data_IF_283131097440
#
_entry.id   IF_283131097440
#
_cell.length_a   1.000
_cell.length_b   1.000
_cell.length_c   1.000
_cell.angle_alpha   90.00
_cell.angle_beta   90.00
_cell.angle_gamma   90.00
#
_symmetry.space_group_name_H-M   'P 1'
#
loop_
_entity.id
_entity.type
_entity.pdbx_description
1 polymer ?
#
# COMPACT_ATOMS: atom_id res chain seq x y z
N UNK A 1 -72.67 70.17 53.49
CA UNK A 1 -71.73 70.30 52.99
C UNK A 1 -70.52 69.66 53.60
N UNK A 2 -70.30 68.24 54.72
CA UNK A 2 -69.72 67.47 55.12
C UNK A 2 -70.07 66.39 54.66
N UNK A 3 -71.26 65.84 53.74
CA UNK A 3 -71.52 64.38 53.33
C UNK A 3 -70.96 64.81 52.42
N UNK A 4 -71.30 65.78 51.48
CA UNK A 4 -70.33 65.78 49.74
C UNK A 4 -68.54 65.77 50.06
N UNK A 5 -68.24 66.32 50.87
CA UNK A 5 -66.66 65.89 51.15
C UNK A 5 -66.15 64.43 51.42
N UNK A 6 -66.91 63.84 51.70
CA UNK A 6 -66.80 62.24 52.60
C UNK A 6 -67.40 61.26 50.97
N UNK A 7 -68.13 61.84 50.42
CA UNK A 7 -68.33 61.09 48.54
C UNK A 7 -67.22 61.53 47.55
N UNK A 8 -66.41 62.09 47.98
CA UNK A 8 -65.60 62.86 46.93
C UNK A 8 -64.08 61.81 47.35
N UNK A 9 -63.70 62.24 48.84
CA UNK A 9 -62.53 61.37 49.33
C UNK A 9 -62.81 60.07 49.74
N UNK A 10 -63.71 59.14 49.03
CA UNK A 10 -64.17 57.69 48.55
C UNK A 10 -64.48 57.34 47.39
N UNK A 11 -64.31 58.43 46.80
CA UNK A 11 -64.14 58.40 45.26
C UNK A 11 -63.05 58.37 44.81
N UNK A 12 -62.31 59.38 45.16
CA UNK A 12 -60.77 59.44 45.38
C UNK A 12 -59.70 58.04 45.73
N UNK A 13 -59.84 57.36 47.02
CA UNK A 13 -59.67 56.19 47.33
C UNK A 13 -59.55 55.06 46.53
N UNK A 14 -60.91 55.14 45.69
CA UNK A 14 -61.26 53.66 44.37
C UNK A 14 -60.62 53.84 43.33
N UNK A 15 -60.41 55.45 42.99
CA UNK A 15 -59.36 55.52 41.71
C UNK A 15 -58.25 54.84 42.18
N UNK A 16 -57.56 55.54 42.94
CA UNK A 16 -56.00 55.28 43.30
C UNK A 16 -55.85 53.71 43.87
N UNK A 17 -56.34 53.15 44.87
CA UNK A 17 -56.32 51.50 44.57
C UNK A 17 -56.56 50.71 43.25
N UNK A 18 -57.46 51.20 42.48
CA UNK A 18 -57.89 50.72 40.79
C UNK A 18 -56.14 51.13 40.29
N UNK A 19 -55.98 52.32 40.03
CA UNK A 19 -54.52 52.71 39.95
C UNK A 19 -53.11 52.09 39.89
N UNK A 20 -53.32 51.33 40.80
CA UNK A 20 -52.36 50.63 42.47
C UNK A 20 -52.32 49.07 42.10
N UNK A 21 -53.69 48.85 42.02
CA UNK A 21 -53.67 47.41 40.71
C UNK A 21 -53.58 47.14 39.83
N UNK A 22 -53.23 48.69 38.97
CA UNK A 22 -53.75 48.15 37.69
C UNK A 22 -51.45 48.51 37.82
N UNK A 23 -51.14 48.99 38.00
CA UNK A 23 -49.44 49.46 38.39
C UNK A 23 -48.80 47.86 38.61
N UNK A 24 -49.51 47.34 40.26
CA UNK A 24 -48.72 46.23 39.74
C UNK A 24 -48.91 44.90 39.37
N UNK A 25 -49.99 44.79 38.60
CA UNK A 25 -50.36 43.69 37.13
C UNK A 25 -49.43 44.51 36.18
N UNK A 26 -49.25 45.96 35.74
CA UNK A 26 -48.37 45.81 34.62
C UNK A 26 -46.70 45.47 34.72
N UNK A 27 -46.57 45.61 36.20
CA UNK A 27 -45.30 45.24 36.80
C UNK A 27 -44.71 43.50 36.95
N UNK A 28 -45.73 42.52 37.30
CA UNK A 28 -46.10 41.16 37.45
C UNK A 28 -45.87 40.53 35.96
N UNK A 29 -46.70 41.82 34.98
CA UNK A 29 -46.34 40.93 33.31
C UNK A 29 -45.00 41.16 32.89
N UNK A 30 -44.41 42.15 33.44
CA UNK A 30 -43.15 42.55 32.49
C UNK A 30 -41.52 41.69 33.54
N UNK A 31 -42.11 40.76 34.77
CA UNK A 31 -41.35 40.46 35.25
C UNK A 31 -41.35 38.66 34.70
N UNK A 32 -42.73 38.68 34.57
CA UNK A 32 -42.58 37.57 33.76
C UNK A 32 -42.80 37.08 32.18
N UNK A 33 -42.66 38.33 31.61
CA UNK A 33 -41.99 38.40 30.18
C UNK A 33 -40.59 38.24 30.20
N UNK A 34 -39.80 39.04 31.41
CA UNK A 34 -38.17 38.64 31.39
C UNK A 34 -38.13 37.56 32.29
N UNK A 35 -38.67 36.65 32.85
CA UNK A 35 -38.62 35.39 33.21
C UNK A 35 -38.33 34.39 32.14
N UNK A 36 -39.21 34.09 31.05
CA UNK A 36 -39.55 33.57 29.83
C UNK A 36 -38.82 34.17 28.76
N UNK A 37 -38.13 35.59 29.32
CA UNK A 37 -37.19 35.88 27.97
C UNK A 37 -35.38 35.00 28.46
N UNK A 38 -35.23 34.94 29.77
CA UNK A 38 -34.19 34.21 30.08
C UNK A 38 -33.99 32.76 29.65
N UNK A 39 -35.24 32.45 30.31
CA UNK A 39 -35.41 31.10 30.44
C UNK A 39 -34.93 30.28 28.55
N UNK A 40 -35.56 31.19 28.16
CA UNK A 40 -35.35 31.22 26.33
C UNK A 40 -33.82 31.16 26.03
N UNK A 41 -33.13 31.75 26.49
CA UNK A 41 -31.57 32.53 26.11
C UNK A 41 -30.61 31.20 26.87
N UNK A 42 -31.22 30.88 28.25
CA UNK A 42 -30.31 29.52 28.90
C UNK A 42 -30.80 28.75 28.06
N UNK A 43 -31.82 28.13 27.82
CA UNK A 43 -32.34 26.72 27.08
C UNK A 43 -31.49 26.83 25.58
N UNK A 44 -31.20 28.01 24.59
CA UNK A 44 -30.92 28.19 23.66
C UNK A 44 -28.80 27.92 23.51
N UNK A 45 -28.53 28.57 25.27
CA UNK A 45 -27.06 28.30 25.55
C UNK A 45 -26.33 27.38 25.59
N UNK A 46 -27.67 25.94 26.18
CA UNK A 46 -27.51 24.67 26.08
C UNK A 46 -27.89 23.66 25.11
N UNK A 47 -28.36 24.39 24.26
CA UNK A 47 -28.48 23.46 23.07
C UNK A 47 -27.35 23.93 22.29
N UNK A 48 -26.82 25.09 21.44
CA UNK A 48 -25.42 25.60 21.11
C UNK A 48 -24.41 24.94 21.76
N UNK A 49 -24.46 24.45 23.57
CA UNK A 49 -22.93 24.43 23.92
C UNK A 49 -23.19 22.42 24.01
N UNK A 50 -24.42 21.50 23.41
CA UNK A 50 -24.44 20.15 23.80
C UNK A 50 -23.83 20.26 22.16
N UNK A 51 -24.69 20.96 20.93
CA UNK A 51 -24.08 20.87 19.68
C UNK A 51 -22.61 21.03 19.27
N UNK A 52 -21.84 22.07 19.72
CA UNK A 52 -20.34 22.01 19.87
C UNK A 52 -19.82 20.48 20.94
N UNK A 53 -20.17 20.45 21.62
CA UNK A 53 -19.21 19.50 22.23
C UNK A 53 -19.92 17.92 21.39
N UNK A 54 -20.71 18.07 21.06
CA UNK A 54 -20.90 16.76 19.73
C UNK A 54 -20.15 17.10 18.72
N UNK A 55 -20.43 18.19 17.56
CA UNK A 55 -19.55 18.44 16.60
C UNK A 55 -17.96 18.16 17.22
N UNK A 56 -17.03 18.75 18.51
CA UNK A 56 -15.55 18.26 19.03
C UNK A 56 -15.56 16.63 18.90
N UNK A 57 -16.53 15.84 19.75
CA UNK A 57 -16.04 14.11 19.82
C UNK A 57 -16.41 13.60 18.63
N UNK A 58 -17.20 14.14 17.62
CA UNK A 58 -17.05 13.55 15.90
C UNK A 58 -15.81 14.16 15.16
N UNK A 59 -15.06 15.12 15.30
CA UNK A 59 -13.87 15.25 14.84
C UNK A 59 -12.92 14.72 15.50
N UNK A 60 -12.51 14.66 16.59
CA UNK A 60 -12.16 13.94 17.36
C UNK A 60 -11.69 11.97 17.14
N UNK A 61 -12.95 11.64 16.80
CA UNK A 61 -13.42 10.04 16.63
C UNK A 61 -13.06 9.81 14.87
N UNK A 62 -13.10 10.87 14.41
CA UNK A 62 -12.59 11.48 13.04
C UNK A 62 -11.13 11.23 12.58
N UNK A 63 -10.13 12.02 13.55
CA UNK A 63 -9.11 12.14 13.31
C UNK A 63 -8.70 10.57 14.04
N UNK A 64 -8.53 10.23 15.38
CA UNK A 64 -8.25 8.41 15.64
C UNK A 64 -8.44 7.87 14.65
N UNK A 65 -9.65 7.61 13.51
CA UNK A 65 -9.46 6.88 12.96
C UNK A 65 -8.67 6.89 11.61
N UNK A 66 -8.15 8.14 11.26
CA UNK A 66 -7.58 8.45 10.66
C UNK A 66 -6.02 7.84 11.04
N UNK A 67 -5.19 8.14 12.14
CA UNK A 67 -3.87 7.78 12.76
C UNK A 67 -4.11 6.78 12.46
N UNK A 68 -5.33 5.46 12.83
CA UNK A 68 -5.41 3.97 13.10
C UNK A 68 -5.19 3.31 11.87
N UNK A 69 -6.08 3.94 10.49
CA UNK A 69 -5.34 3.58 8.88
C UNK A 69 -4.26 4.30 8.91
N UNK A 70 -3.62 5.45 9.17
CA UNK A 70 -1.79 5.68 8.63
C UNK A 70 -1.29 4.50 9.44
N UNK A 71 -1.45 4.15 10.52
CA UNK A 71 -0.10 2.97 11.66
C UNK A 71 -0.57 1.99 10.77
N UNK A 72 -1.76 1.55 10.81
CA UNK A 72 -2.05 0.04 9.49
C UNK A 72 -1.21 -0.36 7.92
N UNK A 73 -1.06 1.35 7.43
CA UNK A 73 -0.79 1.49 6.58
C UNK A 73 0.82 1.35 6.87
N UNK A 74 1.35 1.76 7.34
CA UNK A 74 2.74 2.07 7.74
C UNK A 74 3.45 0.49 8.04
N UNK A 75 2.10 -0.15 9.09
CA UNK A 75 2.94 -1.65 9.44
C UNK A 75 2.74 -2.69 8.90
N UNK A 76 1.68 -2.30 7.51
CA UNK A 76 1.91 -3.38 6.17
C UNK A 76 2.98 -2.61 5.25
N UNK A 77 3.73 -1.88 5.16
CA UNK A 77 4.64 -1.27 4.14
C UNK A 77 6.23 -2.13 5.15
N UNK A 78 6.57 -1.75 6.20
CA UNK A 78 6.91 -2.53 6.84
C UNK A 78 7.54 -3.74 6.69
N UNK A 79 6.12 -4.69 6.94
CA UNK A 79 6.34 -6.40 6.47
C UNK A 79 6.25 -6.63 5.63
N UNK A 80 6.05 -5.64 4.74
CA UNK A 80 6.39 -5.94 3.43
C UNK A 80 7.60 -6.24 2.81
N UNK A 81 8.65 -4.85 3.75
CA UNK A 81 10.09 -4.75 3.25
C UNK A 81 10.52 -5.61 3.76
N UNK A 82 9.99 -6.46 5.19
CA UNK A 82 10.87 -7.30 5.90
C UNK A 82 10.76 -8.25 5.04
N UNK A 83 9.91 -8.61 4.33
CA UNK A 83 9.76 -9.80 3.52
C UNK A 83 10.47 -9.91 2.28
N UNK A 84 10.37 -9.09 1.47
CA UNK A 84 11.35 -8.57 0.52
C UNK A 84 12.91 -8.58 0.74
N UNK A 85 13.17 -8.59 1.80
CA UNK A 85 14.37 -8.26 2.31
C UNK A 85 15.24 -9.62 2.81
N UNK A 86 14.06 -10.74 3.34
CA UNK A 86 14.12 -12.32 3.18
C UNK A 86 14.46 -13.06 2.20
N UNK A 87 13.27 -12.22 1.13
CA UNK A 87 13.08 -12.86 -0.27
C UNK A 87 14.74 -12.72 -1.35
N UNK A 88 15.14 -11.61 -1.09
CA UNK A 88 16.55 -11.23 -1.60
C UNK A 88 17.87 -12.23 -0.91
N UNK A 89 17.85 -12.12 0.26
CA UNK A 89 19.30 -13.17 0.99
C UNK A 89 18.64 -14.33 0.70
N UNK A 90 17.69 -15.25 0.93
CA UNK A 90 17.81 -16.51 0.55
C UNK A 90 18.23 -17.07 -0.86
N UNK A 91 17.69 -15.65 -2.04
CA UNK A 91 18.22 -16.00 -3.30
C UNK A 91 19.79 -16.15 -3.37
N UNK A 92 20.81 -14.69 -2.69
CA UNK A 92 22.03 -14.77 -2.44
C UNK A 92 22.28 -15.72 -1.64
N UNK A 93 21.80 -16.14 -0.53
CA UNK A 93 22.71 -17.55 0.53
C UNK A 93 22.10 -18.95 -0.24
N UNK A 94 21.30 -19.06 -1.72
CA UNK A 94 21.23 -20.22 -2.53
C UNK A 94 22.51 -20.45 -3.85
N UNK A 95 23.11 -19.07 -3.77
CA UNK A 95 24.60 -19.43 -4.23
C UNK A 95 25.34 -18.12 -4.38
N UNK A 96 26.07 -17.97 -4.10
CA UNK A 96 27.00 -16.92 -3.79
C UNK A 96 27.80 -15.95 -4.75
N UNK A 97 27.67 -17.16 -6.03
CA UNK A 97 27.56 -16.45 -7.28
C UNK A 97 26.68 -15.24 -7.95
N UNK A 98 25.11 -15.60 -7.20
CA UNK A 98 24.07 -15.33 -7.46
C UNK A 98 24.48 -13.18 -6.99
N UNK A 99 25.07 -13.04 -6.19
CA UNK A 99 25.73 -12.04 -5.63
C UNK A 99 26.20 -11.08 -6.66
N UNK A 100 26.61 -11.31 -7.85
CA UNK A 100 26.93 -10.83 -9.20
C UNK A 100 26.60 -11.25 -10.15
N UNK A 101 26.31 -10.43 -10.97
CA UNK A 101 25.77 -10.29 -12.70
C UNK A 101 26.08 -11.92 -13.24
N UNK A 102 25.49 -12.85 -13.93
CA UNK A 102 26.30 -13.46 -14.89
C UNK A 102 26.61 -13.45 -15.48
N UNK A 103 26.34 -12.66 -16.32
CA UNK A 103 26.44 -11.96 -18.17
C UNK A 103 27.56 -11.25 -17.40
N UNK A 104 27.93 -10.31 -16.81
CA UNK A 104 28.92 -8.84 -17.05
C UNK A 104 29.66 -9.10 -15.37
N UNK A 105 29.16 -9.68 -14.94
CA UNK A 105 29.85 -9.29 -12.95
C UNK A 105 30.00 -8.55 -12.43
N UNK A 106 29.14 -7.65 -13.02
CA UNK A 106 28.16 -6.53 -11.67
C UNK A 106 27.87 -7.12 -10.61
N UNK A 107 28.16 -5.92 -9.39
CA UNK A 107 27.72 -6.39 -7.80
C UNK A 107 26.53 -6.37 -7.63
N UNK A 108 25.53 -7.31 -6.36
CA UNK A 108 24.42 -6.48 -6.31
C UNK A 108 23.31 -6.52 -7.59
N UNK A 109 22.96 -8.03 -8.85
CA UNK A 109 22.16 -7.84 -9.19
C UNK A 109 20.66 -8.04 -8.96
N UNK A 110 19.71 -7.28 -9.47
CA UNK A 110 18.65 -6.76 -9.12
C UNK A 110 17.18 -7.33 -9.98
N UNK A 111 17.67 -8.37 -11.01
CA UNK A 111 17.17 -8.73 -11.49
C UNK A 111 17.18 -10.44 -12.03
N UNK A 112 16.31 -11.25 -12.35
CA UNK A 112 16.29 -12.69 -12.50
C UNK A 112 15.70 -13.16 -13.87
N UNK A 113 16.30 -13.47 -14.55
CA UNK A 113 15.99 -14.75 -15.71
C UNK A 113 15.53 -15.81 -15.24
N UNK A 114 14.35 -15.70 -15.12
CA UNK A 114 13.49 -17.29 -14.44
C UNK A 114 13.78 -18.32 -15.67
N UNK A 115 13.73 -18.42 -16.90
CA UNK A 115 13.69 -19.19 -17.56
C UNK A 115 14.80 -20.27 -17.61
N UNK A 116 16.15 -19.13 -17.68
CA UNK A 116 17.36 -19.37 -17.58
C UNK A 116 18.12 -19.52 -15.53
N UNK A 117 17.54 -19.70 -15.09
CA UNK A 117 17.40 -19.59 -13.46
C UNK A 117 18.99 -18.96 -13.06
N UNK A 118 18.59 -17.80 -13.64
CA UNK A 118 20.30 -16.63 -13.30
C UNK A 118 20.02 -15.29 -12.64
N UNK A 119 20.86 -15.07 -12.36
CA UNK A 119 20.60 -12.96 -11.37
C UNK A 119 21.33 -12.25 -12.13
N UNK A 120 20.51 -11.74 -12.94
CA UNK A 120 21.32 -10.40 -13.63
C UNK A 120 21.54 -8.99 -13.36
N UNK A 121 21.80 -8.29 -13.94
CA UNK A 121 22.02 -6.74 -13.31
C UNK A 121 21.24 -5.93 -14.43
N UNK A 122 20.13 -4.67 -13.96
CA UNK A 122 19.58 -3.88 -14.78
C UNK A 122 20.05 -4.00 -15.92
N UNK A 123 20.86 -3.33 -16.27
CA UNK A 123 22.08 -3.19 -18.02
C UNK A 123 21.87 -4.33 -18.65
N UNK A 124 22.10 -6.05 -18.01
CA UNK A 124 22.10 -6.53 -18.97
C UNK A 124 20.79 -7.25 -19.08
N UNK A 125 19.54 -7.10 -18.20
CA UNK A 125 18.20 -7.47 -18.34
C UNK A 125 17.44 -6.71 -19.07
N UNK A 126 18.09 -5.38 -20.18
CA UNK A 126 17.49 -4.72 -21.02
C UNK A 126 17.74 -5.44 -22.42
N UNK A 127 19.41 -5.81 -22.42
CA UNK A 127 19.53 -6.99 -23.19
C UNK A 127 18.75 -8.02 -23.43
N UNK A 128 17.85 -8.90 -22.56
CA UNK A 128 17.96 -10.19 -22.53
C UNK A 128 15.78 -9.74 -22.68
N UNK A 129 15.36 -8.78 -22.40
CA UNK A 129 14.36 -8.70 -22.70
C UNK A 129 13.98 -8.27 -24.24
N UNK A 130 15.24 -7.96 -25.06
CA UNK A 130 15.42 -8.13 -26.42
C UNK A 130 15.19 -9.49 -27.13
N UNK A 131 15.43 -10.71 -26.23
CA UNK A 131 15.60 -11.99 -26.49
C UNK A 131 14.04 -12.40 -26.84
N UNK A 132 12.83 -11.69 -26.20
CA UNK A 132 11.40 -12.09 -25.98
C UNK A 132 11.29 -13.35 -24.72
N UNK A 133 9.89 -13.38 -24.10
CA UNK A 133 9.73 -14.24 -22.77
C UNK A 133 10.26 -15.23 -23.24
N UNK A 134 9.72 -16.15 -24.35
CA UNK A 134 10.20 -17.62 -24.64
C UNK A 134 11.76 -17.76 -24.40
N UNK A 135 12.95 -16.81 -24.09
CA UNK A 135 14.11 -17.12 -23.99
C UNK A 135 14.75 -16.51 -22.58
N UNK A 136 14.12 -15.09 -22.55
CA UNK A 136 14.17 -14.77 -21.16
C UNK A 136 13.44 -13.97 -20.65
N UNK A 137 12.18 -14.64 -19.47
CA UNK A 137 11.64 -13.72 -18.87
C UNK A 137 11.98 -13.07 -17.58
N UNK A 138 11.73 -11.74 -17.71
CA UNK A 138 12.50 -11.23 -16.55
C UNK A 138 11.47 -11.01 -15.85
N UNK A 139 12.14 -11.05 -14.48
CA UNK A 139 11.39 -10.46 -13.09
C UNK A 139 12.45 -9.41 -12.41
N UNK A 140 12.09 -8.85 -11.42
CA UNK A 140 13.07 -7.86 -9.86
C UNK A 140 12.68 -9.08 -9.25
N UNK A 141 13.92 -8.99 -8.43
CA UNK A 141 13.88 -9.87 -7.32
C UNK A 141 13.15 -9.72 -6.12
N UNK A 142 12.81 -8.64 -5.96
CA UNK A 142 12.02 -7.71 -5.20
C UNK A 142 10.16 -8.21 -5.59
N UNK A 143 10.11 -9.40 -6.46
CA UNK A 143 8.43 -9.13 -7.06
C UNK A 143 8.25 -10.32 -6.42
N UNK A 144 6.79 -11.23 -6.06
CA UNK A 144 6.69 -11.91 -5.54
C UNK A 144 6.42 -13.19 -6.55
N UNK A 145 7.14 -14.12 -6.28
CA UNK A 145 7.49 -15.58 -7.03
C UNK A 145 6.75 -16.33 -6.26
N UNK A 146 5.84 -17.25 -6.99
CA UNK A 146 5.17 -18.52 -6.59
C UNK A 146 6.32 -19.54 -6.54
N UNK A 147 6.18 -20.77 -5.87
CA UNK A 147 7.14 -21.35 -5.75
C UNK A 147 7.63 -22.27 -7.04
N UNK A 148 7.33 -22.12 -7.58
CA UNK A 148 6.91 -22.64 -9.05
C UNK A 148 8.30 -21.86 -9.86
N UNK A 149 7.88 -20.63 -9.59
CA UNK A 149 9.14 -19.80 -10.25
C UNK A 149 10.53 -19.55 -9.46
N UNK A 150 10.23 -19.59 -8.45
CA UNK A 150 11.54 -19.43 -7.24
C UNK A 150 12.20 -21.25 -7.28
N UNK A 151 11.38 -22.13 -7.74
CA UNK A 151 12.61 -23.21 -8.15
C UNK A 151 13.33 -23.41 -9.43
N UNK A 152 12.94 -22.56 -10.61
CA UNK A 152 13.96 -22.00 -11.03
C UNK A 152 15.68 -21.51 -10.93
N UNK A 153 15.43 -20.45 -9.78
CA UNK A 153 16.17 -19.91 -9.06
C UNK A 153 16.92 -20.84 -8.00
N UNK A 154 16.44 -21.94 -7.93
CA UNK A 154 16.88 -22.76 -6.82
C UNK A 154 17.53 -24.05 -7.60
N UNK A 155 17.01 -24.22 -8.97
CA UNK A 155 17.73 -25.35 -9.51
C UNK A 155 18.67 -25.09 -10.29
N UNK A 156 18.36 -23.81 -11.16
CA UNK A 156 19.77 -23.17 -11.95
C UNK A 156 20.61 -22.54 -11.36
N UNK A 157 20.31 -21.37 -11.05
CA UNK A 157 21.96 -20.70 -10.23
C UNK A 157 23.30 -20.30 -10.72
N UNK A 158 23.48 -18.98 -10.61
CA UNK A 158 24.42 -18.61 -11.63
C UNK A 158 26.07 -19.54 -11.98
N UNK A 159 26.17 -20.49 -10.31
CA UNK A 159 27.34 -21.24 -10.60
C UNK A 159 26.92 -22.44 -11.33
N UNK A 160 25.74 -22.96 -11.15
CA UNK A 160 25.13 -24.04 -12.02
C UNK A 160 25.43 -23.35 -13.59
N UNK A 161 24.77 -22.35 -13.84
CA UNK A 161 24.75 -21.84 -15.22
C UNK A 161 26.34 -21.68 -15.64
N UNK A 162 27.23 -21.04 -15.41
CA UNK A 162 28.68 -20.73 -15.61
C UNK A 162 29.52 -22.12 -16.24
N UNK A 163 28.90 -22.88 -15.13
CA UNK A 163 29.67 -24.27 -14.75
C UNK A 163 29.53 -25.02 -16.60
N UNK A 164 28.13 -24.92 -16.55
CA UNK A 164 27.37 -26.02 -17.39
C UNK A 164 27.86 -25.14 -19.12
N UNK A 165 27.94 -23.86 -19.22
CA UNK A 165 28.49 -23.36 -20.04
C UNK A 165 30.10 -23.77 -20.64
N UNK A 166 30.66 -24.03 -19.14
CA UNK A 166 32.36 -23.78 -19.59
C UNK A 166 32.51 -25.51 -20.07
N UNK A 167 31.64 -26.41 -19.10
CA UNK A 167 31.44 -27.98 -19.66
C UNK A 167 31.16 -28.29 -21.01
N UNK A 168 30.15 -27.12 -21.67
CA UNK A 168 29.58 -27.64 -23.09
C UNK A 168 30.64 -26.87 -24.02
N UNK A 169 31.40 -26.18 -23.51
CA UNK A 169 32.24 -24.88 -24.34
C UNK A 169 31.92 -24.19 -24.83
N UNK A 170 31.19 -23.03 -24.28
CA UNK A 170 29.90 -22.02 -25.38
C UNK A 170 31.31 -20.97 -25.08
N UNK A 171 30.97 -20.19 -26.02
CA UNK A 171 32.29 -19.43 -26.25
C UNK A 171 31.60 -18.41 -25.29
N UNK A 172 32.71 -17.98 -24.66
CA UNK A 172 32.85 -17.04 -23.33
C UNK A 172 32.24 -15.33 -23.92
N UNK A 173 32.91 -15.01 -25.16
CA UNK A 173 32.92 -14.15 -25.88
C UNK A 173 31.39 -13.43 -26.67
N UNK A 174 30.82 -14.50 -26.40
CA UNK A 174 29.41 -14.16 -27.63
C UNK A 174 28.55 -13.18 -26.59
N UNK A 175 28.10 -12.24 -27.57
CA UNK A 175 27.22 -11.14 -26.78
C UNK A 175 25.92 -11.57 -26.56
N UNK A 176 25.24 -11.61 -25.35
CA UNK A 176 24.18 -11.92 -24.77
C UNK A 176 23.04 -12.57 -25.95
N UNK A 177 22.65 -11.62 -26.86
CA UNK A 177 21.83 -11.97 -27.98
C UNK A 177 22.14 -13.48 -28.56
N UNK A 178 23.46 -13.29 -28.88
CA UNK A 178 23.33 -15.23 -29.29
C UNK A 178 23.56 -16.00 -28.40
N UNK A 179 24.36 -16.35 -27.15
CA UNK A 179 24.31 -17.07 -26.07
C UNK A 179 23.83 -17.54 -25.63
N UNK A 180 22.54 -16.89 -25.84
CA UNK A 180 21.07 -17.33 -24.83
C UNK A 180 20.20 -17.92 -26.18
N UNK A 181 20.75 -17.40 -27.60
CA UNK A 181 19.75 -18.73 -28.22
C UNK A 181 20.83 -19.48 -29.23
N UNK A 182 22.17 -20.22 -28.36
CA UNK A 182 22.62 -21.21 -28.70
C UNK A 182 22.27 -22.27 -28.35
N UNK A 183 22.54 -23.76 -29.02
CA UNK A 183 22.00 -25.15 -28.85
C UNK A 183 22.15 -25.40 -27.69
N UNK A 184 23.24 -25.30 -27.06
CA UNK A 184 23.83 -25.74 -25.50
C UNK A 184 22.94 -25.04 -24.23
N UNK A 185 22.47 -23.65 -24.74
CA UNK A 185 21.74 -22.92 -23.68
C UNK A 185 19.99 -22.98 -23.49
N UNK A 186 19.84 -23.47 -24.68
CA UNK A 186 18.36 -24.09 -25.18
C UNK A 186 18.44 -25.10 -24.76
N UNK A 187 19.08 -26.20 -24.41
CA UNK A 187 19.32 -27.36 -23.94
C UNK A 187 19.47 -27.48 -22.80
N UNK A 188 19.88 -26.24 -22.07
CA UNK A 188 19.93 -26.06 -20.39
C UNK A 188 18.62 -25.78 -20.29
N UNK A 189 17.64 -24.35 -20.87
CA UNK A 189 16.50 -24.19 -20.38
C UNK A 189 15.60 -25.33 -20.14
N UNK A 190 15.29 -25.95 -21.35
CA UNK A 190 14.62 -27.55 -21.04
C UNK A 190 15.10 -28.30 -20.18
N UNK A 191 16.24 -28.72 -20.02
CA UNK A 191 16.34 -29.66 -19.24
C UNK A 191 15.97 -28.60 -17.61
N UNK A 192 16.35 -27.65 -17.17
CA UNK A 192 15.99 -26.85 -16.22
C UNK A 192 14.96 -26.72 -16.04
N UNK A 193 13.90 -26.72 -17.09
CA UNK A 193 12.29 -26.66 -16.97
C UNK A 193 11.53 -28.10 -16.44
N UNK A 194 12.44 -28.76 -17.03
CA UNK A 194 12.07 -29.77 -16.89
C UNK A 194 12.14 -30.73 -15.25
N UNK A 195 13.41 -30.17 -15.43
CA UNK A 195 13.96 -30.67 -13.42
C UNK A 195 12.95 -29.68 -12.83
N UNK A 196 12.15 -28.70 -12.97
CA UNK A 196 11.48 -27.62 -12.06
C UNK A 196 9.76 -28.53 -11.95
N UNK A 197 9.37 -29.20 -13.60
CA UNK A 197 7.93 -29.89 -13.27
C UNK A 197 8.38 -31.05 -12.98
N UNK A 198 9.31 -31.58 -12.61
CA UNK A 198 9.74 -33.12 -12.26
C UNK A 198 9.63 -34.17 -13.25
N UNK A 199 10.21 -33.39 -14.63
CA UNK A 199 9.83 -34.46 -15.71
C UNK A 199 11.22 -35.07 -16.15
N UNK A 200 11.43 -36.17 -16.65
CA UNK A 200 12.61 -36.14 -17.11
C UNK A 200 13.52 -35.26 -18.06
N UNK A 201 14.91 -35.22 -17.90
CA UNK A 201 15.46 -34.74 -18.49
C UNK A 201 15.97 -34.70 -19.90
N UNK A 202 16.00 -34.20 -20.67
CA UNK A 202 16.15 -34.74 -22.36
C UNK A 202 17.29 -34.59 -22.62
N UNK A 203 18.07 -35.51 -23.07
CA UNK A 203 19.28 -36.58 -23.75
C UNK A 203 19.51 -35.12 -24.62
N UNK A 204 21.33 -35.10 -24.85
CA UNK A 204 22.04 -34.12 -25.94
C UNK A 204 21.79 -34.44 -26.89
N UNK A 205 21.41 -34.09 -27.83
CA UNK A 205 21.09 -34.10 -29.20
C UNK A 205 21.78 -32.96 -30.36
N UNK A 206 22.78 -32.00 -30.20
CA UNK A 206 23.54 -30.99 -30.56
C UNK A 206 24.81 -31.60 -30.72
N UNK A 207 25.47 -31.23 -31.50
CA UNK A 207 27.11 -31.39 -32.21
C UNK A 207 27.94 -30.73 -31.47
N UNK A 208 27.02 -29.03 -31.85
CA UNK A 208 28.12 -27.66 -31.62
C UNK A 208 27.54 -27.19 -30.84
N UNK A 209 27.94 -26.92 -29.87
CA UNK A 209 27.27 -25.98 -28.40
C UNK A 209 27.26 -24.45 -28.89
N UNK A 210 27.72 -24.24 -29.76
CA UNK A 210 27.83 -22.49 -30.47
C UNK A 210 27.57 -22.40 -31.04
N UNK A 211 26.26 -23.33 -31.65
CA UNK A 211 25.05 -23.39 -33.15
C UNK A 211 24.21 -22.59 -32.50
N UNK A 212 23.93 -21.20 -33.47
CA UNK A 212 22.43 -20.21 -33.06
C UNK A 212 21.35 -20.66 -33.83
N UNK A 213 20.29 -21.02 -33.08
CA UNK A 213 19.05 -21.03 -33.23
C UNK A 213 18.48 -20.17 -33.32
N UNK A 214 17.42 -19.92 -33.98
CA UNK A 214 16.52 -18.46 -34.11
C UNK A 214 15.18 -18.80 -33.80
N UNK A 215 14.62 -19.30 -32.30
CA UNK A 215 13.24 -19.82 -31.83
C UNK A 215 12.33 -18.61 -32.27
N UNK A 216 11.39 -18.92 -32.70
CA UNK A 216 10.29 -18.07 -33.44
C UNK A 216 9.76 -17.73 -32.35
N UNK A 217 9.41 -16.38 -31.67
CA UNK A 217 8.42 -15.97 -31.09
C UNK A 217 7.03 -16.77 -31.30
N UNK A 218 6.44 -17.74 -30.45
CA UNK A 218 5.23 -18.27 -30.60
C UNK A 218 4.25 -17.71 -29.49
#
# INVERSE_FOLDING_TARGET
KEEDKKEEDDKEKKVNEKEEKKKKKKEKEKEDKEKKKKEKEEKKKEKEEKARKKKEKEKEEKEKKKKEKEEKKKEKEEKKKEEVIDKTNIIYTIDEQNKNCVDCGAENPTKVSINNGVIICEKCAKEHESLGHSISFIKNIEDDFDEFLINFIVMGSNTKFKRFLTEEKVDSNLPIKSKYKTQAVIFYRKNLKAKVEGKKEYEKDFKDPNEIVEEDDE
#
